data_IF_328188707829
#
_entry.id   IF_328188707829
#
_cell.length_a   1.000
_cell.length_b   1.000
_cell.length_c   1.000
_cell.angle_alpha   90.00
_cell.angle_beta   90.00
_cell.angle_gamma   90.00
#
_symmetry.space_group_name_H-M   'P 1'
#
loop_
_entity.id
_entity.type
_entity.pdbx_description
1 polymer ?
#
# COMPACT_ATOMS: atom_id res chain seq x y z
N UNK A 1 -17.96 0.89 16.80
CA UNK A 1 -17.99 0.26 16.01
C UNK A 1 -16.53 -0.70 16.02
N UNK A 2 -16.01 0.33 15.36
CA UNK A 2 -14.14 -0.61 15.72
C UNK A 2 -13.94 -1.00 16.64
N UNK A 3 -13.69 -0.60 18.04
CA UNK A 3 -13.86 -1.15 19.37
C UNK A 3 -14.27 -2.77 19.47
N UNK A 4 -15.62 -2.62 19.20
CA UNK A 4 -16.20 -3.60 19.40
C UNK A 4 -16.20 -4.92 18.26
N UNK A 5 -15.68 -5.02 17.09
CA UNK A 5 -15.51 -5.80 15.98
C UNK A 5 -13.77 -6.54 16.99
N UNK A 6 -13.36 -5.10 17.10
CA UNK A 6 -11.83 -5.97 17.81
C UNK A 6 -11.93 -6.65 19.42
N UNK A 7 -12.85 -5.68 20.18
CA UNK A 7 -12.98 -6.84 21.38
C UNK A 7 -13.46 -8.06 20.97
N UNK A 8 -14.24 -8.62 20.08
CA UNK A 8 -14.71 -10.13 20.06
C UNK A 8 -13.66 -11.06 19.55
N UNK A 9 -12.84 -10.46 18.91
CA UNK A 9 -11.27 -11.20 18.52
C UNK A 9 -10.02 -11.19 19.66
N UNK A 10 -10.49 -10.73 21.61
CA UNK A 10 -9.40 -10.59 22.17
C UNK A 10 -9.08 -9.23 22.41
N UNK A 11 -9.52 -8.28 21.38
CA UNK A 11 -8.68 -6.61 21.60
C UNK A 11 -9.66 -6.28 21.79
N UNK A 12 -9.35 -5.88 23.83
CA UNK A 12 -10.13 -5.23 24.46
C UNK A 12 -9.49 -4.26 24.65
N UNK A 13 -10.01 -2.82 23.62
CA UNK A 13 -9.67 -1.64 24.20
C UNK A 13 -10.78 -1.02 25.56
N UNK A 14 -10.96 -2.32 27.01
CA UNK A 14 -11.85 -1.31 27.64
C UNK A 14 -10.63 -0.39 28.43
N UNK A 15 -10.94 0.68 29.29
CA UNK A 15 -10.85 1.62 29.98
C UNK A 15 -9.59 1.51 30.84
N UNK A 16 -8.58 1.15 30.34
CA UNK A 16 -6.96 0.61 30.51
C UNK A 16 -5.65 1.47 29.73
N UNK A 17 -5.24 2.11 30.52
CA UNK A 17 -4.05 2.75 30.30
C UNK A 17 -3.30 1.85 28.72
N UNK A 18 -3.80 3.30 27.83
CA UNK A 18 -2.74 3.65 26.54
C UNK A 18 -1.47 2.46 26.21
N UNK A 19 -1.10 2.24 27.36
CA UNK A 19 0.55 1.89 27.47
C UNK A 19 0.62 0.28 27.65
N UNK A 20 -0.19 -0.79 27.23
CA UNK A 20 -0.51 -2.09 27.40
C UNK A 20 -0.48 -2.98 25.95
N UNK A 21 -1.03 -2.28 24.89
CA UNK A 21 -1.57 -2.87 24.01
C UNK A 21 0.05 -2.88 23.30
N UNK A 22 0.69 -4.69 23.62
CA UNK A 22 1.87 -4.47 22.81
C UNK A 22 1.53 -4.74 20.98
N UNK A 23 1.59 -4.26 20.36
CA UNK A 23 1.22 -4.11 19.49
C UNK A 23 2.50 -4.74 18.26
N UNK A 24 2.27 -6.00 17.95
CA UNK A 24 3.26 -6.50 16.65
C UNK A 24 2.42 -6.41 14.96
N UNK A 25 3.58 -6.27 14.10
CA UNK A 25 2.85 -6.25 12.99
C UNK A 25 2.06 -7.72 12.50
N UNK A 26 2.00 -8.72 13.30
CA UNK A 26 0.96 -9.93 13.04
C UNK A 26 -0.24 -9.58 13.92
N UNK A 27 -0.24 -8.84 14.47
CA UNK A 27 -1.18 -7.95 15.61
C UNK A 27 -1.84 -7.27 14.41
N UNK A 28 -1.14 -5.89 13.96
CA UNK A 28 -2.01 -5.24 13.17
C UNK A 28 -2.47 -5.84 12.30
N UNK A 29 -1.62 -6.64 11.36
CA UNK A 29 -2.64 -7.02 10.14
C UNK A 29 -3.98 -8.21 10.33
N UNK A 30 -3.51 -8.72 11.22
CA UNK A 30 -4.95 -9.52 12.02
C UNK A 30 -5.70 -8.42 12.31
N UNK A 31 -5.59 -6.86 12.84
CA UNK A 31 -7.04 -6.19 13.13
C UNK A 31 -7.40 -5.72 11.83
N UNK A 32 -6.17 -5.35 10.89
CA UNK A 32 -6.83 -4.82 9.77
C UNK A 32 -7.85 -5.63 8.87
N UNK A 33 -7.63 -6.68 9.11
CA UNK A 33 -7.45 -8.15 7.51
C UNK A 33 -9.53 -8.00 8.29
N UNK A 34 -9.59 -8.81 9.81
CA UNK A 34 -10.15 -8.41 10.77
C UNK A 34 -11.55 -7.09 10.60
N UNK A 35 -11.46 -6.35 10.57
CA UNK A 35 -12.05 -4.82 10.62
C UNK A 35 -12.80 -5.11 8.94
N UNK A 36 -11.72 -5.05 8.17
CA UNK A 36 -12.24 -4.94 6.55
C UNK A 36 -13.08 -6.29 6.95
N UNK A 37 -13.10 -7.74 6.80
CA UNK A 37 -13.65 -8.94 6.19
C UNK A 37 -14.86 -8.84 6.94
N UNK A 38 -15.25 -7.97 8.37
CA UNK A 38 -16.22 -8.19 9.14
C UNK A 38 -17.19 -6.50 8.84
N UNK A 39 -16.72 -5.77 8.87
CA UNK A 39 -17.47 -4.54 8.19
C UNK A 39 -17.93 -4.36 6.78
N UNK A 40 -16.64 -4.65 5.79
CA UNK A 40 -16.55 -4.36 4.15
C UNK A 40 -16.07 -2.86 4.42
N UNK A 41 -15.59 -2.28 5.30
CA UNK A 41 -15.17 -1.47 5.39
C UNK A 41 -13.58 -0.38 5.12
N UNK A 42 -13.04 -0.17 4.05
CA UNK A 42 -11.84 -0.22 4.43
C UNK A 42 -11.61 1.11 4.61
N UNK A 43 -12.53 1.73 5.08
CA UNK A 43 -11.90 3.43 6.19
C UNK A 43 -11.68 2.91 7.29
N UNK A 44 -12.20 1.89 8.26
CA UNK A 44 -12.21 1.67 9.03
C UNK A 44 -10.81 0.56 9.52
N UNK A 45 -10.22 -0.08 8.48
CA UNK A 45 -8.98 -0.60 8.71
C UNK A 45 -7.55 0.93 8.44
N UNK A 46 -8.27 1.51 7.69
CA UNK A 46 -7.66 2.63 7.17
C UNK A 46 -7.20 3.56 8.92
N UNK A 47 -8.35 3.68 9.47
CA UNK A 47 -8.74 4.49 10.69
C UNK A 47 -7.85 3.52 11.88
N UNK A 48 -7.74 2.32 12.19
CA UNK A 48 -6.84 1.55 12.70
C UNK A 48 -5.59 1.74 12.60
N UNK A 49 -5.19 1.48 10.92
CA UNK A 49 -3.94 1.69 11.06
C UNK A 49 -3.33 3.61 10.88
N UNK A 50 -4.20 4.43 11.28
CA UNK A 50 -3.65 5.73 11.02
C UNK A 50 -3.44 5.69 12.88
N UNK A 51 -4.56 5.62 13.44
CA UNK A 51 -4.65 5.09 14.89
C UNK A 51 -2.89 4.27 15.36
N UNK A 52 -2.66 3.46 15.12
CA UNK A 52 -1.68 2.48 15.43
C UNK A 52 -0.42 3.10 15.10
N UNK A 53 -0.24 4.50 13.91
CA UNK A 53 0.28 5.03 14.07
C UNK A 53 1.15 6.59 14.92
N UNK A 54 -0.41 7.18 14.81
CA UNK A 54 -0.67 7.99 16.61
C UNK A 54 -0.07 7.20 17.80
N UNK A 55 -0.12 5.48 18.24
CA UNK A 55 0.44 5.67 19.20
C UNK A 55 2.28 4.95 19.26
N UNK A 56 2.42 5.60 17.93
CA UNK A 56 4.24 5.44 17.76
C UNK A 56 4.57 4.03 17.48
N UNK A 57 3.33 3.39 16.81
CA UNK A 57 3.86 2.06 16.07
C UNK A 57 4.38 2.27 14.21
N UNK A 58 5.47 1.80 14.42
CA UNK A 58 5.92 1.81 13.14
C UNK A 58 5.79 0.89 12.17
N UNK A 59 5.00 0.63 10.89
CA UNK A 59 4.44 -0.40 10.13
C UNK A 59 5.58 -0.46 9.19
N UNK A 60 5.42 -1.78 8.97
CA UNK A 60 6.36 -2.36 8.01
C UNK A 60 5.96 -2.81 6.66
N UNK A 61 6.73 -2.58 5.76
CA UNK A 61 5.83 -2.99 4.36
C UNK A 61 5.08 -3.66 4.42
N UNK A 62 4.70 -4.80 5.13
CA UNK A 62 3.70 -6.25 5.10
C UNK A 62 2.97 -5.41 5.78
N UNK A 63 2.63 -4.63 6.38
CA UNK A 63 1.60 -3.80 7.21
C UNK A 63 1.01 -3.03 6.33
N UNK A 64 1.81 -2.35 5.76
CA UNK A 64 1.25 -1.26 4.71
C UNK A 64 0.32 -2.02 3.34
N UNK A 65 1.43 -2.94 2.48
CA UNK A 65 1.01 -3.49 2.01
C UNK A 65 -0.09 -4.17 1.48
N UNK A 66 -0.53 -4.84 3.57
CA UNK A 66 -1.67 -5.46 3.40
C UNK A 66 -2.87 -4.79 3.25
N UNK A 67 -2.73 -3.45 4.13
CA UNK A 67 -3.81 -2.36 4.18
C UNK A 67 -3.76 -1.53 2.68
N UNK A 68 -2.94 -1.96 1.57
CA UNK A 68 -3.07 -1.03 0.34
C UNK A 68 -3.87 -2.49 -0.30
N UNK A 69 -4.35 -3.56 -0.51
CA UNK A 69 -5.08 -4.47 -0.96
C UNK A 69 -6.50 -4.06 0.19
N UNK A 70 -6.50 -3.58 0.91
CA UNK A 70 -8.06 -3.67 1.24
C UNK A 70 -8.26 -2.37 1.07
N UNK A 71 -7.37 -1.43 1.00
CA UNK A 71 -7.95 -0.20 0.54
C UNK A 71 -8.20 -0.29 -1.21
N UNK A 72 -7.74 -1.19 -1.89
CA UNK A 72 -8.01 -1.56 -3.55
C UNK A 72 -9.61 -1.95 -3.76
N UNK A 73 -9.34 -3.17 -2.47
CA UNK A 73 -10.80 -3.86 -2.49
C UNK A 73 -12.25 -3.10 -2.10
N UNK A 74 -11.86 -2.47 -1.36
CA UNK A 74 -12.64 -0.89 -0.76
C UNK A 74 -12.82 0.49 -1.35
N UNK A 75 -12.07 -0.25 -3.47
CA UNK A 75 -12.39 1.37 -4.10
C UNK A 75 -11.52 2.72 -3.33
N UNK A 76 -11.05 2.76 -1.94
CA UNK A 76 -10.08 3.53 -1.59
C UNK A 76 -8.89 4.02 -2.58
N UNK A 77 -8.66 3.97 -3.86
CA UNK A 77 -7.67 4.21 -4.61
C UNK A 77 -6.48 5.70 -4.64
N UNK A 78 -7.85 6.78 -4.64
CA UNK A 78 -7.13 7.70 -3.79
C UNK A 78 -5.48 8.00 -2.84
N UNK A 79 -6.23 7.05 -1.75
CA UNK A 79 -5.71 7.01 -0.29
C UNK A 79 -4.59 6.31 -1.01
N UNK A 80 -4.44 5.11 -1.50
CA UNK A 80 -3.94 4.14 -2.30
C UNK A 80 -2.39 4.40 -2.45
N UNK A 81 -2.87 5.65 -4.11
CA UNK A 81 -1.86 6.62 -4.25
C UNK A 81 -0.85 7.89 -3.35
N UNK A 82 -1.53 8.07 -2.35
CA UNK A 82 -1.21 8.87 -1.14
C UNK A 82 -0.18 8.13 -0.65
N UNK A 83 -0.69 7.14 -0.46
CA UNK A 83 0.36 5.97 0.24
C UNK A 83 1.56 5.39 -0.34
N UNK A 84 1.25 5.10 -1.68
CA UNK A 84 2.77 4.84 -2.55
C UNK A 84 3.46 5.54 -2.63
N UNK A 85 3.14 7.09 -2.94
CA UNK A 85 3.80 8.33 -2.94
C UNK A 85 4.53 8.63 -1.61
N UNK A 86 3.88 8.09 -0.78
CA UNK A 86 4.52 8.52 0.94
C UNK A 86 5.62 7.33 1.09
N UNK A 87 5.24 6.51 0.48
CA UNK A 87 6.23 4.77 0.34
C UNK A 87 7.60 5.06 -0.38
N UNK A 88 7.46 5.51 -1.40
CA UNK A 88 8.19 6.31 -2.42
C UNK A 88 9.44 7.60 -1.89
N UNK A 89 8.75 8.39 -1.29
CA UNK A 89 10.08 9.43 -0.99
C UNK A 89 10.14 9.26 0.51
N UNK A 90 9.38 8.49 1.27
CA UNK A 90 9.55 8.27 3.11
C UNK A 90 10.60 7.58 3.89
N UNK A 91 11.44 6.89 3.25
CA UNK A 91 12.15 5.94 3.61
C UNK A 91 13.14 5.46 3.14
N UNK A 92 14.47 5.50 3.23
CA UNK A 92 15.55 4.21 3.11
C UNK A 92 15.70 3.06 2.97
N UNK A 93 14.63 2.39 3.55
CA UNK A 93 14.45 1.27 3.80
C UNK A 93 13.48 0.24 2.65
N UNK A 94 13.02 0.94 1.60
CA UNK A 94 12.11 1.09 1.02
C UNK A 94 12.59 1.73 -0.61
N UNK A 95 13.88 2.05 -0.67
CA UNK A 95 14.91 2.41 -1.68
C UNK A 95 14.84 1.39 -2.73
N UNK A 96 14.20 0.06 -2.36
CA UNK A 96 14.28 -1.10 -3.65
C UNK A 96 12.77 -1.29 -4.10
N UNK A 97 12.48 -0.74 -5.22
CA UNK A 97 11.23 -0.88 -5.41
C UNK A 97 10.81 -2.14 -5.92
N UNK A 98 11.61 -3.12 -6.27
CA UNK A 98 12.22 -4.78 -6.25
C UNK A 98 11.38 -5.22 -5.04
N UNK A 99 12.16 -5.01 -3.74
CA UNK A 99 11.17 -5.55 -2.83
C UNK A 99 9.77 -4.94 -2.21
N UNK A 100 9.65 -3.80 -2.45
CA UNK A 100 8.26 -3.84 -2.20
C UNK A 100 7.46 -4.51 -3.51
N UNK A 101 7.74 -4.69 -4.61
CA UNK A 101 6.89 -5.15 -5.60
C UNK A 101 6.38 -7.08 -4.95
N UNK A 102 8.33 -7.21 -4.63
CA UNK A 102 7.93 -8.98 -4.24
C UNK A 102 7.04 -8.89 -3.17
N UNK A 103 6.95 -7.95 -2.06
CA UNK A 103 6.10 -8.16 -1.04
C UNK A 103 4.85 -8.09 -1.56
N UNK A 104 4.27 -6.83 -2.69
CA UNK A 104 3.11 -6.98 -3.37
C UNK A 104 2.38 -7.84 -3.94
N UNK A 105 3.83 -9.13 -4.66
CA UNK A 105 3.05 -10.01 -4.87
C UNK A 105 2.85 -10.99 -3.89
N UNK A 106 3.26 -11.32 -3.02
CA UNK A 106 3.30 -12.15 -2.01
C UNK A 106 1.65 -12.40 -1.33
N UNK A 107 1.57 -10.82 -0.64
CA UNK A 107 0.38 -10.18 -0.19
C UNK A 107 -1.05 -10.03 -1.52
N UNK A 108 -0.88 -9.77 -2.69
CA UNK A 108 -2.08 -8.90 -3.39
C UNK A 108 -2.55 -10.13 -4.16
N UNK A 109 -3.86 -10.25 -4.27
CA UNK A 109 -4.38 -11.15 -5.27
C UNK A 109 -4.23 -10.03 -6.37
N UNK A 110 -4.05 -11.34 -7.43
CA UNK A 110 -4.03 -11.03 -9.23
C UNK A 110 -4.10 -9.09 -9.52
N UNK A 111 -5.89 -9.36 -8.92
CA UNK A 111 -6.09 -8.08 -9.64
C UNK A 111 -6.21 -6.68 -8.51
N UNK A 112 -5.42 -7.22 -7.78
CA UNK A 112 -5.17 -5.67 -7.01
C UNK A 112 -4.17 -5.31 -7.50
N UNK A 113 -3.09 -6.18 -7.38
CA UNK A 113 -1.77 -6.11 -8.00
C UNK A 113 -1.87 -5.60 -9.56
N UNK A 114 -2.24 -5.93 -10.38
CA UNK A 114 -2.24 -5.08 -11.09
C UNK A 114 -2.99 -3.85 -11.37
N UNK A 115 -4.16 -3.05 -10.37
CA UNK A 115 -4.29 -1.74 -10.15
C UNK A 115 -3.03 -1.30 -9.33
N UNK A 116 -2.15 -1.95 -8.43
CA UNK A 116 -1.69 -0.93 -7.54
C UNK A 116 -0.08 -0.80 -8.32
N UNK A 117 -0.15 -1.82 -9.20
CA UNK A 117 1.09 -1.63 -10.35
C UNK A 117 1.18 -0.41 -11.39
N UNK A 118 -0.11 -0.14 -11.18
CA UNK A 118 -0.76 0.65 -12.55
C UNK A 118 -0.12 1.89 -11.52
N UNK A 119 -0.75 2.12 -10.64
CA UNK A 119 -0.50 3.39 -9.49
C UNK A 119 0.88 3.61 -9.27
N UNK A 120 1.37 2.90 -8.96
CA UNK A 120 2.76 2.70 -8.50
C UNK A 120 3.62 3.46 -9.79
N UNK A 121 3.73 2.69 -11.43
CA UNK A 121 4.23 3.48 -12.52
C UNK A 121 3.62 4.49 -12.71
N UNK A 122 2.75 5.08 -12.55
CA UNK A 122 2.16 6.65 -12.50
C UNK A 122 2.54 7.53 -11.21
N UNK A 123 3.03 6.88 -10.59
CA UNK A 123 3.78 7.52 -9.20
C UNK A 123 4.87 7.87 -9.10
N UNK A 124 6.05 6.75 -9.80
CA UNK A 124 6.98 7.47 -10.38
C UNK A 124 7.38 8.13 -11.57
N UNK A 125 6.13 8.18 -12.42
CA UNK A 125 6.09 8.88 -13.30
C UNK A 125 6.27 10.93 -13.06
N UNK A 126 5.56 10.39 -11.73
CA UNK A 126 4.81 11.98 -11.11
C UNK A 126 6.17 12.47 -10.49
N UNK A 127 7.26 11.39 -9.85
CA UNK A 127 8.40 11.46 -9.12
C UNK A 127 9.86 11.81 -9.60
N UNK A 128 9.53 11.89 -11.16
CA UNK A 128 10.50 11.78 -12.24
C UNK A 128 11.85 10.09 -12.20
N UNK A 129 10.90 9.68 -11.47
CA UNK A 129 11.77 8.15 -11.45
C UNK A 129 11.63 7.59 -12.37
N UNK A 130 12.09 7.62 -13.73
CA UNK A 130 12.14 6.99 -15.19
C UNK A 130 12.30 5.74 -14.76
N UNK A 131 13.42 5.23 -14.26
CA UNK A 131 14.13 4.13 -14.47
C UNK A 131 13.46 2.99 -13.28
N UNK A 132 12.70 3.62 -12.30
CA UNK A 132 11.87 2.61 -11.53
C UNK A 132 10.31 2.54 -11.99
N UNK A 133 10.02 3.32 -12.90
CA UNK A 133 8.99 3.05 -13.64
C UNK A 133 9.18 2.19 -14.83
N UNK A 134 10.20 1.86 -15.79
CA UNK A 134 10.35 1.20 -16.22
C UNK A 134 10.66 -0.12 -15.54
N UNK A 135 11.59 -0.22 -14.42
CA UNK A 135 11.82 -1.32 -13.68
C UNK A 135 10.89 -2.22 -13.22
N UNK A 136 9.57 -1.40 -12.76
CA UNK A 136 8.02 -2.20 -12.60
C UNK A 136 7.49 -2.03 -13.47
N UNK A 137 7.84 -1.68 -14.86
CA UNK A 137 6.78 -2.33 -15.87
C UNK A 137 7.20 -4.03 -16.37
N UNK A 138 8.59 -4.10 -16.28
CA UNK A 138 9.51 -4.94 -16.66
C UNK A 138 9.03 -6.34 -15.91
N UNK A 139 9.13 -5.91 -14.14
CA UNK A 139 8.27 -6.78 -13.17
C UNK A 139 6.76 -7.29 -13.56
N UNK A 140 6.07 -6.06 -13.73
CA UNK A 140 4.63 -6.25 -14.53
C UNK A 140 4.75 -7.95 -15.70
N UNK A 141 5.38 -7.33 -16.65
CA UNK A 141 5.39 -8.76 -17.88
C UNK A 141 5.95 -10.03 -17.43
N UNK A 142 6.79 -9.58 -15.73
CA UNK A 142 7.53 -11.37 -15.78
C UNK A 142 6.40 -12.32 -14.91
N UNK A 143 5.46 -11.26 -14.36
CA UNK A 143 4.34 -12.31 -13.86
C UNK A 143 2.98 -12.36 -14.73
N UNK A 144 3.10 -11.64 -15.64
CA UNK A 144 2.08 -11.61 -16.60
C UNK A 144 0.81 -11.13 -16.37
N UNK A 145 1.26 -9.60 -15.71
CA UNK A 145 0.60 -8.73 -15.73
C UNK A 145 1.11 -7.64 -17.03
N UNK A 146 0.05 -6.94 -17.54
CA UNK A 146 0.42 -6.08 -19.00
C UNK A 146 0.17 -4.35 -18.19
N UNK A 147 0.72 -3.62 -18.46
CA UNK A 147 0.60 -2.37 -18.83
C UNK A 147 -0.97 -2.01 -19.19
N UNK A 148 -1.22 -0.83 -18.66
CA UNK A 148 -2.25 -0.36 -19.35
C UNK A 148 -2.05 0.32 -20.55
N UNK A 149 -2.51 0.91 -21.59
CA UNK A 149 -1.89 1.69 -22.94
C UNK A 149 -2.15 3.04 -22.11
N UNK A 150 -2.58 3.75 -21.30
CA UNK A 150 -2.85 5.03 -20.12
C UNK A 150 -1.53 5.23 -19.55
N UNK A 151 -0.96 3.76 -19.15
CA UNK A 151 0.37 3.59 -18.60
C UNK A 151 1.07 3.83 -19.07
N UNK A 152 1.65 3.11 -20.23
CA UNK A 152 2.49 3.21 -21.49
C UNK A 152 2.58 4.55 -21.85
N UNK A 153 1.22 5.00 -22.50
CA UNK A 153 1.00 6.56 -22.50
C UNK A 153 1.62 7.67 -21.78
N UNK A 154 1.60 7.00 -20.97
CA UNK A 154 2.07 8.63 -19.53
C UNK A 154 3.70 8.46 -19.53
N UNK A 155 4.64 6.98 -19.71
CA UNK A 155 5.70 6.39 -19.58
C UNK A 155 6.51 6.97 -20.74
N UNK A 156 5.88 6.69 -21.79
CA UNK A 156 6.28 7.87 -23.41
C UNK A 156 6.31 9.05 -23.30
N UNK A 157 5.35 10.20 -22.78
CA UNK A 157 5.36 11.47 -22.62
C UNK A 157 6.25 11.81 -21.88
N UNK A 158 6.47 11.29 -20.51
CA UNK A 158 7.77 11.08 -19.55
C UNK A 158 9.35 11.21 -20.51
N UNK A 159 9.77 9.99 -21.07
CA UNK A 159 10.84 10.18 -21.64
C UNK A 159 11.04 11.54 -22.69
N UNK A 160 9.79 11.75 -23.51
CA UNK A 160 9.83 12.39 -24.48
C UNK A 160 10.06 14.15 -24.42
N UNK A 161 9.79 14.29 -22.64
CA UNK A 161 10.11 15.14 -22.27
C UNK A 161 11.62 15.68 -21.71
N UNK A 162 12.52 14.39 -21.07
CA UNK A 162 13.33 14.25 -20.57
C UNK A 162 14.36 14.27 -21.64
N UNK A 163 13.86 13.85 -22.98
CA UNK A 163 15.29 14.21 -23.71
C UNK A 163 15.03 15.49 -24.66
N UNK A 164 13.94 16.46 -24.09
CA UNK A 164 14.34 17.80 -24.68
C UNK A 164 14.74 18.97 -23.33
N UNK A 165 14.78 18.41 -22.70
CA UNK A 165 15.33 19.18 -21.28
C UNK A 165 17.64 18.64 -21.70
N UNK A 166 17.92 17.74 -22.36
CA UNK A 166 19.02 17.74 -22.65
C UNK A 166 19.63 18.68 -23.80
#
# INVERSE_FOLDING_TARGET
IMKAILAEHGWNFGYLNLAQVDLDDNSVMSALNCLFNRSGSAALSLCFFKWSESLGFKHTVTSVCSLIQILVLGNMNYTVVDLLARLVHGHPQYVQPKKLVEILQEICSRRVLETVYSMLVNCYIKEKMIDEAFETICLMEKVGIFPSAGVCNSLIKSLLRSSKEE
#
